data_IF_940576179321
#
_entry.id   IF_940576179321
#
_cell.length_a   1.000
_cell.length_b   1.000
_cell.length_c   1.000
_cell.angle_alpha   90.00
_cell.angle_beta   90.00
_cell.angle_gamma   90.00
#
_symmetry.space_group_name_H-M   'P 1'
#
loop_
_entity.id
_entity.type
_entity.pdbx_description
1 polymer ?
#
# COMPACT_ATOMS: atom_id res chain seq x y z
N UNK A 1 13.65 -10.01 3.23
CA UNK A 1 14.17 -8.46 3.29
C UNK A 1 13.12 -7.48 2.34
N UNK A 2 12.79 -7.89 1.02
CA UNK A 2 11.61 -7.17 0.62
C UNK A 2 10.43 -7.21 1.08
N UNK A 3 10.08 -8.45 1.92
CA UNK A 3 8.71 -8.88 2.66
C UNK A 3 8.86 -7.67 3.83
N UNK A 4 9.75 -7.50 4.69
CA UNK A 4 9.92 -6.42 5.88
C UNK A 4 9.99 -4.84 5.13
N UNK A 5 10.57 -5.15 4.16
CA UNK A 5 10.16 -3.41 3.70
C UNK A 5 8.69 -2.97 2.95
N UNK A 6 8.21 -4.16 2.49
CA UNK A 6 6.69 -3.80 2.11
C UNK A 6 5.65 -3.60 3.26
N UNK A 7 5.97 -4.72 4.14
CA UNK A 7 5.41 -4.52 5.42
C UNK A 7 5.37 -3.28 6.10
N UNK A 8 7.08 -2.41 6.08
CA UNK A 8 6.99 -1.30 6.51
C UNK A 8 6.01 -0.38 5.90
N UNK A 9 6.45 -0.27 4.54
CA UNK A 9 5.54 0.43 3.78
C UNK A 9 3.88 0.73 3.67
N UNK A 10 3.94 -0.20 4.12
CA UNK A 10 2.29 -0.55 4.70
C UNK A 10 1.71 -0.22 5.78
N UNK A 11 2.48 -0.53 7.10
CA UNK A 11 2.65 0.63 8.20
C UNK A 11 2.11 1.63 7.79
N UNK A 12 3.27 2.14 7.15
CA UNK A 12 3.57 3.48 6.90
C UNK A 12 2.02 4.39 6.09
N UNK A 13 2.06 3.75 5.44
CA UNK A 13 0.27 3.93 4.16
C UNK A 13 -0.87 4.52 5.39
N UNK A 14 -1.25 2.87 6.27
CA UNK A 14 -1.91 3.03 7.33
C UNK A 14 -1.71 3.95 7.95
N UNK A 15 -0.62 4.84 8.85
CA UNK A 15 -0.36 5.54 9.72
C UNK A 15 -0.94 7.07 9.01
N UNK A 16 -0.55 7.06 8.04
CA UNK A 16 -1.06 8.67 7.12
C UNK A 16 -2.21 8.68 7.03
N UNK A 17 -3.27 7.64 6.50
CA UNK A 17 -4.62 7.53 6.49
C UNK A 17 -5.40 7.70 7.71
N UNK A 18 -4.85 6.96 8.72
CA UNK A 18 -5.37 7.09 10.13
C UNK A 18 -5.05 8.35 10.35
N UNK A 19 -4.20 9.03 10.60
CA UNK A 19 -3.82 10.63 11.08
C UNK A 19 -4.71 11.44 10.50
N UNK A 20 -5.00 11.43 9.20
CA UNK A 20 -5.45 12.38 8.10
C UNK A 20 -6.59 12.25 8.02
N UNK A 21 -7.14 11.26 7.96
CA UNK A 21 -8.60 10.73 7.45
C UNK A 21 -9.57 10.00 8.71
N UNK A 22 -8.85 9.85 9.94
CA UNK A 22 -9.52 9.11 10.52
C UNK A 22 -9.86 8.07 10.24
N UNK A 23 -10.89 7.12 11.54
CA UNK A 23 -10.92 5.87 11.35
C UNK A 23 -12.88 5.74 10.96
N UNK A 24 -13.19 6.87 10.21
CA UNK A 24 -13.96 6.75 9.07
C UNK A 24 -13.93 5.77 8.02
N UNK A 25 -12.70 5.69 7.57
CA UNK A 25 -12.79 4.46 6.50
C UNK A 25 -11.91 3.73 6.95
N UNK A 26 -12.57 2.05 6.90
CA UNK A 26 -11.91 1.01 7.26
C UNK A 26 -11.05 0.93 5.94
N UNK A 27 -9.48 1.11 6.33
CA UNK A 27 -8.43 0.36 5.73
C UNK A 27 -8.23 -1.14 5.35
N UNK A 28 -9.03 -1.79 5.49
CA UNK A 28 -9.64 -3.31 5.02
C UNK A 28 -8.75 -3.90 4.20
N UNK A 29 -8.41 -3.60 2.92
CA UNK A 29 -7.02 -3.66 1.89
C UNK A 29 -6.10 -3.30 2.06
N UNK A 30 -5.43 -2.33 3.25
CA UNK A 30 -3.97 -2.41 4.07
C UNK A 30 -3.97 -3.16 4.88
N UNK A 31 -5.25 -3.69 6.05
CA UNK A 31 -4.91 -4.48 6.95
C UNK A 31 -4.90 -5.86 6.09
N UNK A 32 -5.51 -6.34 5.29
CA UNK A 32 -5.68 -7.29 4.79
C UNK A 32 -4.36 -7.65 3.71
N UNK A 33 -3.71 -6.70 3.67
CA UNK A 33 -2.69 -6.92 2.13
C UNK A 33 -1.11 -7.26 3.96
N UNK A 34 -1.22 -6.52 4.85
CA UNK A 34 -0.34 -6.80 5.93
C UNK A 34 -0.67 -8.45 6.18
N UNK A 35 -1.46 -8.58 6.53
CA UNK A 35 -2.41 -10.36 6.75
C UNK A 35 -1.77 -11.02 5.48
N UNK A 36 -1.66 -10.96 4.92
CA UNK A 36 -0.99 -11.81 3.83
C UNK A 36 0.42 -11.80 3.89
N UNK A 37 1.23 -10.63 4.74
CA UNK A 37 2.36 -10.68 4.50
C UNK A 37 2.64 -11.28 5.43
N UNK A 38 2.20 -11.42 6.68
CA UNK A 38 2.65 -11.86 7.87
C UNK A 38 2.33 -13.42 7.88
N UNK A 39 1.37 -14.14 6.79
CA UNK A 39 1.48 -15.60 6.09
C UNK A 39 1.94 -15.73 5.61
N UNK A 40 3.08 -15.17 4.99
CA UNK A 40 4.21 -15.48 4.18
C UNK A 40 3.38 -15.91 3.01
N UNK A 41 2.66 -15.50 2.54
CA UNK A 41 1.51 -16.24 1.05
C UNK A 41 1.93 -15.37 -0.26
N UNK A 42 3.37 -15.22 -0.32
CA UNK A 42 3.66 -14.87 -1.41
C UNK A 42 2.94 -15.07 -2.86
N UNK A 43 2.34 -16.15 -3.36
CA UNK A 43 1.61 -16.04 -4.13
C UNK A 43 0.04 -14.76 -4.52
N UNK A 44 -0.19 -14.17 -3.24
CA UNK A 44 -0.85 -13.68 -3.00
C UNK A 44 -0.29 -11.68 -3.21
N UNK A 45 1.24 -11.74 -3.11
CA UNK A 45 1.44 -10.28 -3.01
C UNK A 45 1.58 -9.45 -4.18
N UNK A 46 1.40 -10.35 -5.18
CA UNK A 46 1.15 -9.32 -6.58
C UNK A 46 -0.05 -9.03 -6.44
N UNK A 47 -1.33 -9.79 -5.63
CA UNK A 47 -2.50 -9.04 -5.31
C UNK A 47 -2.61 -7.65 -4.54
N UNK A 48 -1.66 -7.78 -3.74
CA UNK A 48 -1.16 -6.33 -2.62
C UNK A 48 -1.51 -5.06 -3.98
N UNK A 49 -0.53 -5.01 -4.90
CA UNK A 49 -0.32 -3.96 -5.82
C UNK A 49 -2.31 -3.29 -6.32
N UNK A 50 -2.59 -4.67 -6.57
CA UNK A 50 -4.23 -3.93 -7.47
C UNK A 50 -4.69 -3.43 -6.15
N UNK A 51 -4.96 -3.82 -5.05
CA UNK A 51 -5.85 -3.16 -3.94
C UNK A 51 -5.11 -2.06 -3.81
N UNK A 52 -3.98 -1.61 -3.46
CA UNK A 52 -3.21 -0.09 -3.08
C UNK A 52 -3.38 0.87 -4.24
N UNK A 53 -3.33 0.32 -4.97
CA UNK A 53 -3.89 1.23 -6.68
C UNK A 53 -5.51 1.02 -6.46
N UNK A 54 -6.51 0.52 -6.56
CA UNK A 54 -7.38 0.42 -6.72
C UNK A 54 -7.71 1.36 -5.25
N UNK A 55 -7.55 1.22 -4.05
CA UNK A 55 -7.35 2.31 -3.22
C UNK A 55 -6.95 3.70 -2.76
N UNK A 56 -5.97 3.88 -3.74
CA UNK A 56 -4.92 5.41 -4.32
C UNK A 56 -6.17 6.08 -5.14
N UNK A 57 -6.82 5.16 -5.85
CA UNK A 57 -7.64 5.25 -7.32
C UNK A 57 -8.72 6.16 -6.55
N UNK A 58 -9.60 5.46 -5.05
CA UNK A 58 -10.55 5.91 -4.75
C UNK A 58 -10.22 6.87 -3.80
N UNK A 59 -9.44 7.17 -3.36
CA UNK A 59 -8.65 8.43 -2.47
C UNK A 59 -8.71 9.76 -3.41
N UNK A 60 -8.57 9.38 -4.44
CA UNK A 60 -8.12 10.50 -5.59
C UNK A 60 -9.62 11.03 -6.29
N UNK A 61 -10.76 9.89 -6.82
CA UNK A 61 -11.98 10.08 -7.01
C UNK A 61 -12.78 10.41 -6.06
N UNK A 62 -12.74 10.27 -4.64
CA UNK A 62 -13.21 10.76 -3.84
C UNK A 62 -13.26 12.38 -3.35
N UNK A 63 -11.71 13.24 -3.99
CA UNK A 63 -10.91 14.04 -3.55
C UNK A 63 -10.39 14.10 -2.04
N UNK A 64 -10.24 13.03 -1.23
CA UNK A 64 -9.85 13.40 0.10
C UNK A 64 -8.65 13.49 -0.37
N UNK A 65 -7.70 13.46 -1.52
CA UNK A 65 -6.58 13.68 -1.04
C UNK A 65 -6.20 15.21 -1.03
N UNK A 66 -7.42 15.88 -1.37
CA UNK A 66 -7.05 17.41 -1.82
C UNK A 66 -7.53 18.15 -0.24
N UNK A 67 -7.62 17.84 1.04
CA UNK A 67 -7.74 17.53 2.01
C UNK A 67 -6.63 17.75 3.11
N UNK A 68 -5.15 16.95 2.10
CA UNK A 68 -4.13 16.71 2.54
C UNK A 68 -3.00 18.23 2.40
N UNK A 69 -1.90 18.15 3.50
CA UNK A 69 -1.13 19.36 3.17
C UNK A 69 -0.06 18.95 2.50
N UNK A 70 0.44 19.94 1.44
CA UNK A 70 1.54 19.72 0.70
C UNK A 70 2.48 18.11 1.26
N UNK A 71 3.03 18.45 2.38
CA UNK A 71 4.23 17.54 2.82
C UNK A 71 3.22 15.94 2.90
N UNK A 72 2.07 15.77 3.52
CA UNK A 72 1.95 14.92 3.58
C UNK A 72 1.06 13.89 2.34
N UNK A 73 0.95 14.95 1.74
CA UNK A 73 0.30 14.76 0.09
C UNK A 73 1.68 13.82 -0.42
N UNK A 74 2.85 14.65 -0.20
CA UNK A 74 3.98 14.30 -1.15
C UNK A 74 5.42 12.73 -0.38
N UNK A 75 4.50 12.32 1.17
CA UNK A 75 5.11 11.60 1.71
C UNK A 75 4.14 10.15 1.52
N UNK A 76 3.16 10.78 0.98
CA UNK A 76 1.42 9.58 0.90
C UNK A 76 2.01 8.79 -0.69
N UNK A 77 1.96 10.27 -1.53
CA UNK A 77 2.75 9.59 -2.86
C UNK A 77 3.78 8.89 -2.88
N UNK A 78 5.18 8.84 -2.06
CA UNK A 78 6.27 8.44 -1.93
C UNK A 78 5.94 7.20 -1.44
N UNK A 79 5.41 7.03 -0.12
CA UNK A 79 4.93 5.50 0.41
C UNK A 79 4.03 4.75 -0.93
N UNK A 80 3.22 4.91 -1.76
CA UNK A 80 2.60 4.44 -2.53
C UNK A 80 3.69 3.81 -3.72
N UNK A 81 4.50 4.76 -3.94
CA UNK A 81 5.82 4.43 -5.20
C UNK A 81 6.29 2.85 -4.57
N UNK A 82 6.82 3.28 -3.51
CA UNK A 82 7.28 2.84 -2.78
C UNK A 82 7.10 1.27 -2.54
N UNK A 83 5.35 1.26 -2.27
CA UNK A 83 4.69 0.34 -2.48
C UNK A 83 4.65 -0.99 -3.32
N UNK A 84 4.68 0.02 -4.68
CA UNK A 84 4.23 -0.01 -5.64
C UNK A 84 5.90 -1.48 -6.70
N UNK A 85 6.64 -0.07 -6.43
CA UNK A 85 8.32 -0.72 -6.73
C UNK A 85 8.30 -1.87 -6.01
N UNK A 86 7.99 -2.12 -4.66
CA UNK A 86 8.51 -3.12 -3.81
C UNK A 86 8.18 -4.35 -4.80
N UNK A 87 6.10 -4.46 -4.86
CA UNK A 87 5.41 -5.45 -5.02
C UNK A 87 5.65 -5.78 -6.72
N UNK A 88 6.01 -4.81 -7.38
CA UNK A 88 6.22 -5.20 -8.42
C UNK A 88 7.54 -6.15 -9.06
N UNK A 89 8.97 -5.79 -7.82
CA UNK A 89 10.09 -6.37 -8.26
C UNK A 89 9.73 -7.81 -7.53
N UNK A 90 9.16 -8.10 -6.82
CA UNK A 90 8.48 -9.32 -6.07
C UNK A 90 7.71 -10.36 -7.14
N UNK A 91 6.80 -9.42 -7.49
CA UNK A 91 6.29 -10.37 -9.19
C UNK A 91 6.94 -10.78 -10.09
N UNK A 92 7.76 -10.04 -10.31
CA UNK A 92 9.13 -10.33 -11.72
C UNK A 92 9.79 -11.32 -11.00
N UNK A 93 10.65 -11.13 -9.94
CA UNK A 93 11.40 -13.17 -9.17
C UNK A 93 10.36 -13.70 -9.56
N UNK A 94 9.06 -13.83 -8.93
CA UNK A 94 8.39 -14.64 -9.21
C UNK A 94 7.99 -15.62 -10.50
N UNK A 95 8.14 -14.58 -11.52
CA UNK A 95 7.78 -14.97 -12.91
C UNK A 95 8.92 -15.07 -14.09
N UNK A 96 9.90 -15.05 -13.24
CA UNK A 96 11.24 -15.27 -14.37
C UNK A 96 11.87 -16.90 -13.68
N UNK A 97 11.17 -17.56 -12.10
CA UNK A 97 11.64 -18.84 -11.69
C UNK A 97 10.75 -19.74 -12.28
N UNK A 98 9.61 -19.73 -13.33
CA UNK A 98 8.32 -20.64 -13.61
C UNK A 98 9.07 -21.03 -14.64
#
# INVERSE_FOLDING_TARGET
MKDELLKLELIKLQEILYNEFNSKYRYEDIDNSIKILNQKNKKQYCSIANKINNFSRILYETGLLNDLNDNIYEEFIKVLKNVEDIVNSICSENNTKG
#
